data_IF_061267168589
#
_entry.id   IF_061267168589
#
_cell.length_a   1.000
_cell.length_b   1.000
_cell.length_c   1.000
_cell.angle_alpha   90.00
_cell.angle_beta   90.00
_cell.angle_gamma   90.00
#
_symmetry.space_group_name_H-M   'P 1'
#
loop_
_entity.id
_entity.type
_entity.pdbx_description
1 polymer ?
#
# COMPACT_ATOMS: atom_id res chain seq x y z
N UNK A 1 -11.11 -1.56 -4.49
CA UNK A 1 -12.21 -2.26 -4.84
C UNK A 1 -11.84 -2.00 -6.28
N UNK A 2 -11.34 -1.13 -6.83
CA UNK A 2 -10.64 -1.62 -8.43
C UNK A 2 -10.07 -2.49 -8.67
N UNK A 3 -8.95 -2.40 -7.95
CA UNK A 3 -7.66 -3.77 -8.50
C UNK A 3 -8.87 -5.03 -8.41
N UNK A 4 -9.86 -5.19 -7.61
CA UNK A 4 -10.55 -6.70 -6.99
C UNK A 4 -11.37 -6.80 -8.33
N UNK A 5 -12.01 -5.65 -8.73
CA UNK A 5 -12.89 -5.61 -9.59
C UNK A 5 -12.11 -6.02 -11.12
N UNK A 6 -10.84 -5.23 -11.28
CA UNK A 6 -10.08 -5.67 -12.78
C UNK A 6 -9.86 -7.25 -12.96
N UNK A 7 -9.00 -7.74 -11.46
CA UNK A 7 -9.13 -8.89 -11.28
C UNK A 7 -9.77 -10.08 -11.62
N UNK A 8 -11.41 -9.61 -11.47
CA UNK A 8 -12.33 -10.63 -11.69
C UNK A 8 -12.62 -10.17 -13.47
N UNK A 9 -12.58 -9.35 -14.00
CA UNK A 9 -12.47 -8.95 -15.67
C UNK A 9 -11.30 -9.62 -16.15
N UNK A 10 -10.33 -9.68 -15.25
CA UNK A 10 -8.96 -10.45 -16.59
C UNK A 10 -8.75 -11.35 -15.98
N UNK A 11 -9.33 -12.25 -14.79
CA UNK A 11 -9.44 -13.42 -14.87
C UNK A 11 -7.95 -14.39 -14.71
N UNK A 12 -7.92 -13.31 -13.51
CA UNK A 12 -6.41 -13.64 -13.09
C UNK A 12 -5.96 -14.71 -12.34
N UNK A 13 -4.72 -15.36 -12.41
CA UNK A 13 -4.57 -16.60 -11.81
C UNK A 13 -4.75 -16.80 -10.29
N UNK A 14 -4.71 -18.12 -9.59
CA UNK A 14 -4.80 -17.88 -8.34
C UNK A 14 -3.43 -17.46 -7.31
N UNK A 15 -2.50 -17.66 -8.21
CA UNK A 15 -0.89 -16.75 -7.80
C UNK A 15 -0.91 -15.15 -7.72
N UNK A 16 -1.48 -15.14 -9.15
CA UNK A 16 -1.76 -13.77 -9.16
C UNK A 16 -2.56 -13.03 -8.40
N UNK A 17 -3.77 -13.91 -7.62
CA UNK A 17 -4.84 -13.10 -6.84
C UNK A 17 -3.82 -13.21 -5.52
N UNK A 18 -3.30 -14.17 -4.83
CA UNK A 18 -2.51 -14.20 -3.78
C UNK A 18 -1.58 -12.88 -3.50
N UNK A 19 -0.45 -12.63 -5.21
CA UNK A 19 0.06 -11.20 -5.24
C UNK A 19 -0.71 -9.98 -5.08
N UNK A 20 -2.18 -10.37 -5.43
CA UNK A 20 -2.72 -9.03 -5.20
C UNK A 20 -3.51 -8.19 -4.05
N UNK A 21 -3.72 -9.50 -3.59
CA UNK A 21 -4.62 -9.19 -1.73
C UNK A 21 -3.44 -9.10 -1.07
N UNK A 22 -2.15 -9.48 -0.84
CA UNK A 22 -1.31 -9.02 -0.30
C UNK A 22 -0.71 -7.73 -0.28
N UNK A 23 -0.52 -7.29 -1.40
CA UNK A 23 -0.65 -5.88 -1.87
C UNK A 23 -1.70 -4.94 -1.20
N UNK A 24 -2.93 -5.55 -1.09
CA UNK A 24 -4.27 -4.64 -0.99
C UNK A 24 -3.96 -4.72 0.75
N UNK A 25 -3.91 -6.18 1.25
CA UNK A 25 -3.76 -5.98 2.89
C UNK A 25 -2.59 -5.40 3.48
N UNK A 26 -1.32 -5.10 2.91
CA UNK A 26 0.16 -4.87 2.98
C UNK A 26 -0.49 -3.23 3.25
N UNK A 27 -1.00 -2.97 2.04
CA UNK A 27 -0.77 -0.80 2.42
C UNK A 27 -1.96 -0.38 3.35
N UNK A 28 -2.95 -1.74 3.67
CA UNK A 28 -4.56 -0.98 4.66
C UNK A 28 -3.31 -1.13 5.61
N UNK A 29 -2.78 -2.20 6.30
CA UNK A 29 -2.05 -2.84 7.34
C UNK A 29 -0.92 -1.14 7.72
N UNK A 30 -0.08 -1.01 6.94
CA UNK A 30 0.69 -0.02 6.81
C UNK A 30 0.17 1.32 6.98
N UNK A 31 -1.05 1.61 6.36
CA UNK A 31 -2.11 2.73 6.70
C UNK A 31 -2.34 3.09 7.95
N UNK A 32 -2.73 2.04 8.65
CA UNK A 32 -3.48 2.03 10.48
C UNK A 32 -2.48 2.02 11.23
N UNK A 33 -1.32 1.38 10.90
CA UNK A 33 -0.14 1.37 11.74
C UNK A 33 0.42 2.67 11.51
N UNK A 34 0.61 3.60 10.39
CA UNK A 34 0.58 4.72 10.34
C UNK A 34 0.41 5.83 11.25
N UNK A 35 -1.42 5.75 11.36
CA UNK A 35 -2.06 6.56 12.03
C UNK A 35 -1.92 6.17 13.43
N UNK A 36 -1.74 4.77 13.83
CA UNK A 36 -1.37 4.62 15.41
C UNK A 36 0.17 5.34 15.77
N UNK A 37 0.91 5.22 14.83
CA UNK A 37 2.36 6.05 15.41
C UNK A 37 1.93 7.31 15.29
N UNK A 38 1.51 8.05 14.53
CA UNK A 38 1.09 9.79 14.40
C UNK A 38 0.49 9.53 15.81
N UNK A 39 -1.03 8.71 16.37
CA UNK A 39 -1.25 9.03 17.29
C UNK A 39 -0.60 8.58 18.63
N UNK A 40 0.54 7.95 18.78
CA UNK A 40 1.62 7.82 19.99
C UNK A 40 2.09 8.69 19.66
N UNK A 41 2.77 9.42 19.07
CA UNK A 41 4.34 10.78 18.50
C UNK A 41 3.24 11.73 19.22
N UNK A 42 1.76 11.89 19.16
CA UNK A 42 1.35 13.09 19.61
C UNK A 42 1.41 13.03 20.32
N UNK A 43 0.96 11.92 21.39
CA UNK A 43 0.63 12.16 22.85
C UNK A 43 2.05 12.23 23.58
N UNK A 44 3.06 11.11 23.28
CA UNK A 44 3.96 11.76 23.64
C UNK A 44 4.90 12.38 23.26
N UNK A 45 4.33 13.70 22.42
CA UNK A 45 4.98 14.48 22.58
C UNK A 45 4.17 16.20 22.80
N UNK A 46 3.20 15.45 23.80
CA UNK A 46 2.07 16.49 24.30
C UNK A 46 2.16 17.37 23.36
N UNK A 47 1.69 16.44 21.99
CA UNK A 47 1.14 18.22 20.62
C UNK A 47 2.08 19.17 20.22
N UNK A 48 3.63 19.02 20.74
CA UNK A 48 4.25 20.11 20.47
C UNK A 48 5.24 19.76 19.95
N UNK A 49 5.71 20.62 19.31
CA UNK A 49 7.25 20.31 17.89
C UNK A 49 8.15 19.62 18.42
N UNK A 50 8.32 18.43 18.00
CA UNK A 50 10.16 17.93 18.17
C UNK A 50 10.06 17.04 16.73
N UNK A 51 11.70 17.11 17.41
CA UNK A 51 12.77 16.49 15.49
C UNK A 51 12.28 15.48 15.64
N UNK A 52 12.13 14.57 16.93
CA UNK A 52 12.55 13.02 16.84
C UNK A 52 10.92 12.59 16.65
N UNK A 53 9.58 13.34 16.68
CA UNK A 53 8.49 13.08 16.86
C UNK A 53 8.46 13.91 14.92
N UNK A 54 8.77 14.14 14.65
CA UNK A 54 9.01 14.19 13.33
C UNK A 54 8.93 13.51 12.37
N UNK A 55 10.11 12.79 12.70
CA UNK A 55 11.15 12.08 12.01
C UNK A 55 10.98 10.76 12.35
N UNK A 56 9.70 10.21 13.32
CA UNK A 56 9.01 9.21 13.62
C UNK A 56 7.87 9.07 12.57
N UNK A 57 7.05 10.77 12.31
CA UNK A 57 5.95 10.29 11.88
C UNK A 57 6.50 10.30 10.41
N UNK A 58 7.67 11.07 10.03
CA UNK A 58 7.74 11.18 8.44
C UNK A 58 8.31 9.48 8.00
N UNK A 59 8.99 8.52 9.13
CA UNK A 59 9.44 7.44 8.56
C UNK A 59 8.50 6.72 8.37
N UNK A 60 7.34 6.98 9.42
CA UNK A 60 6.10 5.95 9.46
C UNK A 60 5.13 5.81 7.92
N UNK A 61 4.87 7.03 7.36
CA UNK A 61 4.52 7.59 6.41
C UNK A 61 5.61 7.32 5.43
N UNK A 62 6.31 7.15 5.24
CA UNK A 62 7.29 6.68 4.01
C UNK A 62 7.38 5.28 3.71
N UNK A 63 6.80 4.56 5.16
CA UNK A 63 7.13 2.70 5.31
C UNK A 63 5.57 3.07 4.20
N UNK A 64 4.42 3.61 4.40
CA UNK A 64 3.65 3.05 3.65
C UNK A 64 3.92 4.07 2.27
N UNK A 65 4.69 4.50 1.62
CA UNK A 65 4.93 4.77 0.03
C UNK A 65 5.68 3.66 -0.27
N UNK A 66 6.66 3.16 0.17
CA UNK A 66 7.51 1.89 -0.16
C UNK A 66 6.59 0.43 -0.44
N UNK A 67 5.55 0.40 0.69
CA UNK A 67 4.30 -0.54 0.09
C UNK A 67 3.49 -0.33 -0.52
N UNK A 68 2.96 0.83 -1.08
CA UNK A 68 2.40 1.25 -2.20
C UNK A 68 3.10 0.97 -3.12
N UNK A 69 3.77 1.67 -3.74
CA UNK A 69 5.47 1.37 -4.57
C UNK A 69 5.10 -0.04 -4.96
N UNK A 70 5.35 -0.77 -3.67
CA UNK A 70 4.85 -2.42 -4.49
C UNK A 70 3.72 -2.86 -4.41
N UNK A 71 2.69 -2.38 -3.92
CA UNK A 71 1.46 -2.47 -4.66
C UNK A 71 1.01 -2.31 -6.65
N UNK A 72 1.70 -0.74 -6.47
CA UNK A 72 1.54 -0.58 -7.83
C UNK A 72 2.53 -1.33 -9.12
N UNK A 73 3.68 -1.90 -8.73
CA UNK A 73 4.71 -2.55 -9.67
C UNK A 73 3.96 -3.81 -9.20
N UNK A 74 3.25 -4.47 -8.13
CA UNK A 74 2.34 -5.84 -7.82
C UNK A 74 1.46 -5.39 -9.44
N UNK A 75 0.52 -4.78 -9.41
CA UNK A 75 -0.73 -4.18 -10.06
C UNK A 75 -0.04 -4.11 -11.77
N UNK A 76 1.08 -3.43 -12.04
CA UNK A 76 1.76 -3.76 -13.97
C UNK A 76 1.88 -4.92 -13.99
N UNK A 77 3.03 -6.05 -13.03
CA UNK A 77 3.08 -6.80 -13.79
C UNK A 77 2.13 -7.96 -13.63
N UNK A 78 0.95 -7.76 -13.09
CA UNK A 78 -0.01 -8.50 -13.19
C UNK A 78 -1.09 -8.13 -14.37
N UNK A 79 -1.68 -7.00 -14.48
CA UNK A 79 -2.11 -6.48 -15.52
C UNK A 79 -1.73 -6.02 -16.59
N UNK A 80 -0.39 -5.63 -17.03
CA UNK A 80 0.04 -4.65 -17.69
C UNK A 80 -0.04 -5.68 -19.39
N UNK A 81 0.47 -7.29 -18.97
CA UNK A 81 0.62 -8.03 -19.92
C UNK A 81 -0.80 -8.58 -20.61
N UNK A 82 -1.50 -8.61 -19.48
CA UNK A 82 -2.82 -8.55 -19.73
C UNK A 82 -3.80 -7.66 -20.84
N UNK A 83 -3.09 -6.69 -20.49
CA UNK A 83 -3.73 -5.29 -21.32
C UNK A 83 -3.28 -5.37 -22.52
N UNK A 84 -2.03 -5.56 -22.93
CA UNK A 84 -1.24 -5.66 -23.81
C UNK A 84 -1.97 -6.84 -24.49
N UNK A 85 -2.33 -7.75 -24.21
CA UNK A 85 -2.60 -9.32 -25.18
C UNK A 85 -4.64 -9.05 -25.77
N UNK A 86 -4.82 -7.69 -24.90
CA UNK A 86 -6.18 -7.27 -25.26
C UNK A 86 -6.13 -6.21 -26.69
N UNK A 87 -4.97 -5.29 -26.25
CA UNK A 87 -4.89 -3.92 -27.31
C UNK A 87 -4.32 -4.61 -28.32
N UNK A 88 -3.32 -5.75 -28.24
CA UNK A 88 -2.47 -5.85 -29.60
C UNK A 88 -2.45 -7.67 -29.78
#
# INVERSE_FOLDING_TARGET
VAAIIAGLIFRISATEWLFLLLSIFLVIAFEIMNSAVENVVDLASDYHFSMRAKNAKDMAAGAVLVVSGFAVITGLIIFLPKLWDIIF
#
